data_IF_577750147080
#
_entry.id   IF_577750147080
#
_cell.length_a   1.000
_cell.length_b   1.000
_cell.length_c   1.000
_cell.angle_alpha   90.00
_cell.angle_beta   90.00
_cell.angle_gamma   90.00
#
_symmetry.space_group_name_H-M   'P 1'
#
loop_
_entity.id
_entity.type
_entity.pdbx_description
1 polymer ?
#
# COMPACT_ATOMS: atom_id res chain seq x y z
N UNK A 1 -8.86 5.46 41.98
CA UNK A 1 -9.68 6.23 40.49
C UNK A 1 -8.60 6.59 39.46
N UNK A 2 -8.04 7.65 40.14
CA UNK A 2 -6.45 8.36 39.23
C UNK A 2 -5.75 7.39 38.46
N UNK A 3 -5.69 6.17 38.93
CA UNK A 3 -4.83 4.89 38.11
C UNK A 3 -5.40 4.00 37.29
N UNK A 4 -6.71 4.07 37.38
CA UNK A 4 -7.42 3.21 36.49
C UNK A 4 -7.33 4.31 35.02
N UNK A 5 -7.82 5.37 35.68
CA UNK A 5 -7.98 6.68 34.57
C UNK A 5 -6.63 6.55 33.30
N UNK A 6 -5.44 6.44 34.07
CA UNK A 6 -4.27 6.45 33.59
C UNK A 6 -3.61 5.03 32.39
N UNK A 7 -4.31 3.76 33.20
CA UNK A 7 -4.08 2.79 32.65
C UNK A 7 -4.84 2.94 31.46
N UNK A 8 -6.49 3.24 31.70
CA UNK A 8 -7.12 3.49 30.43
C UNK A 8 -6.60 4.13 29.15
N UNK A 9 -5.91 5.21 29.41
CA UNK A 9 -5.07 6.08 28.15
C UNK A 9 -4.03 5.50 28.15
N UNK A 10 -3.12 4.93 28.26
CA UNK A 10 -1.91 4.28 27.79
C UNK A 10 -2.63 3.22 26.83
N UNK A 11 -3.44 1.99 27.59
CA UNK A 11 -4.04 1.23 26.06
C UNK A 11 -4.91 1.59 25.03
N UNK A 12 -5.18 3.14 25.16
CA UNK A 12 -6.02 3.71 24.23
C UNK A 12 -5.34 4.20 23.08
N UNK A 13 -3.89 4.63 23.32
CA UNK A 13 -3.22 5.74 23.03
C UNK A 13 -1.65 4.26 22.24
N UNK A 14 -1.89 2.84 22.86
CA UNK A 14 -1.01 1.91 22.33
C UNK A 14 -1.90 1.36 21.14
N UNK A 15 -2.96 1.18 21.24
CA UNK A 15 -4.27 0.93 19.99
C UNK A 15 -4.15 1.94 18.88
N UNK A 16 -4.69 2.84 18.76
CA UNK A 16 -4.24 3.98 17.90
C UNK A 16 -3.08 4.02 17.45
N UNK A 17 -1.61 3.65 17.77
CA UNK A 17 -0.61 3.89 16.97
C UNK A 17 -0.44 2.98 16.00
N UNK A 18 -0.66 1.88 16.32
CA UNK A 18 -0.34 0.45 15.38
C UNK A 18 -1.57 0.51 14.47
N UNK A 19 -2.68 1.02 14.17
CA UNK A 19 -3.90 0.77 13.49
C UNK A 19 -3.80 1.35 12.09
N UNK A 20 -2.40 2.32 11.77
CA UNK A 20 -2.99 3.36 10.37
C UNK A 20 -2.01 3.92 9.68
N UNK A 21 -0.87 3.15 10.11
CA UNK A 21 0.15 3.91 9.11
C UNK A 21 1.32 3.21 8.66
N UNK A 22 1.47 1.68 8.53
CA UNK A 22 2.49 0.88 8.22
C UNK A 22 2.27 0.22 7.05
N UNK A 23 0.91 -0.13 6.90
CA UNK A 23 0.15 -0.74 5.74
C UNK A 23 -0.38 -0.25 4.17
N UNK A 24 -0.21 1.29 4.81
CA UNK A 24 -1.10 2.13 3.92
C UNK A 24 -0.08 2.01 2.55
N UNK A 25 -1.25 2.09 0.80
CA UNK A 25 -0.58 1.61 -0.26
C UNK A 25 0.46 3.17 -0.21
N UNK A 26 0.15 4.00 0.18
CA UNK A 26 1.31 5.31 -0.15
C UNK A 26 2.40 5.14 0.96
N UNK A 27 2.01 4.29 1.73
CA UNK A 27 3.72 3.93 2.79
C UNK A 27 4.20 2.70 1.78
N UNK A 28 3.68 1.56 1.04
CA UNK A 28 4.09 0.82 0.53
C UNK A 28 4.87 1.39 -1.20
N UNK A 29 4.32 2.16 -1.42
CA UNK A 29 4.94 2.50 -2.23
C UNK A 29 6.14 3.76 -2.45
N UNK A 30 6.12 4.43 -0.78
CA UNK A 30 6.94 5.22 -0.63
C UNK A 30 8.44 4.53 -0.25
N UNK A 31 8.34 3.91 0.82
CA UNK A 31 9.42 2.85 0.92
C UNK A 31 9.88 1.44 0.62
N UNK A 32 8.84 1.12 -0.43
CA UNK A 32 9.08 -0.06 -1.26
C UNK A 32 9.99 0.18 -2.74
N UNK A 33 10.79 -0.85 -3.31
CA UNK A 33 11.74 -0.73 -4.34
C UNK A 33 10.84 -0.84 -5.52
N UNK A 34 10.55 0.45 -6.47
CA UNK A 34 9.32 0.29 -7.78
C UNK A 34 10.72 -0.85 -8.84
N UNK A 35 10.18 -1.86 -8.85
CA UNK A 35 10.45 -2.76 -9.76
C UNK A 35 10.77 -2.27 -11.35
N UNK A 36 9.17 -2.14 -11.60
CA UNK A 36 8.63 -1.64 -12.81
C UNK A 36 7.64 -0.67 -12.46
N UNK A 37 7.28 -0.07 -13.37
CA UNK A 37 6.52 1.65 -13.73
C UNK A 37 6.25 1.61 -15.12
N UNK A 38 4.87 1.72 -15.17
CA UNK A 38 4.43 2.51 -16.56
C UNK A 38 3.36 2.88 -16.80
N UNK A 39 3.29 4.31 -16.86
CA UNK A 39 1.93 5.24 -17.11
C UNK A 39 1.58 5.11 -18.41
N UNK A 40 0.38 5.04 -18.09
CA UNK A 40 -0.99 4.84 -19.57
C UNK A 40 -1.39 6.50 -19.98
N UNK A 41 -0.35 6.62 -21.34
CA UNK A 41 -0.68 7.85 -22.06
C UNK A 41 -2.23 7.79 -22.66
N UNK A 42 -2.71 6.68 -22.92
CA UNK A 42 -4.13 6.54 -23.63
C UNK A 42 -5.09 6.72 -22.75
N UNK A 43 -4.88 7.21 -21.39
CA UNK A 43 -6.65 7.05 -20.37
C UNK A 43 -6.59 8.63 -20.45
N UNK A 44 -7.79 9.13 -20.23
CA UNK A 44 -8.81 10.26 -19.77
C UNK A 44 -7.66 10.38 -18.33
N UNK A 45 -7.28 9.61 -17.26
CA UNK A 45 -6.40 9.81 -15.99
C UNK A 45 -4.98 9.36 -16.77
N UNK A 46 -4.20 9.97 -16.23
CA UNK A 46 -2.92 9.50 -16.28
C UNK A 46 -2.29 8.39 -15.11
N UNK A 47 -3.26 7.22 -15.38
CA UNK A 47 -2.88 6.77 -14.03
C UNK A 47 -1.08 5.56 -14.30
N UNK A 48 -0.49 5.87 -13.12
CA UNK A 48 0.91 5.27 -13.16
C UNK A 48 0.73 3.89 -12.53
N UNK A 49 1.28 2.83 -13.43
CA UNK A 49 1.34 1.06 -12.87
C UNK A 49 2.57 1.24 -12.10
N UNK A 50 2.91 0.98 -10.93
CA UNK A 50 4.21 0.41 -10.49
C UNK A 50 3.85 -1.19 -9.89
N UNK A 51 5.20 -2.15 -10.05
CA UNK A 51 5.52 -3.07 -9.35
C UNK A 51 6.84 -2.86 -8.62
N UNK A 52 6.01 -3.05 -6.92
CA UNK A 52 6.72 -2.45 -5.88
C UNK A 52 7.38 -3.58 -4.78
N UNK A 53 8.59 -3.89 -5.13
CA UNK A 53 8.91 -4.82 -3.81
C UNK A 53 9.08 -4.08 -2.30
N UNK A 54 8.20 -4.92 -1.53
CA UNK A 54 8.33 -4.09 0.34
C UNK A 54 8.09 -5.67 0.84
N UNK A 55 9.06 -5.26 1.66
CA UNK A 55 8.79 -6.39 3.16
C UNK A 55 9.14 -7.73 2.74
N UNK A 56 9.87 -8.46 1.31
CA UNK A 56 9.82 -9.68 0.93
C UNK A 56 8.87 -9.70 0.05
N UNK A 57 7.67 -9.39 -0.18
CA UNK A 57 6.21 -9.58 -0.73
C UNK A 57 6.46 -8.04 -2.06
N UNK A 58 5.71 -8.85 -3.16
CA UNK A 58 5.06 -7.75 -4.17
C UNK A 58 4.48 -7.28 -4.51
N UNK A 59 4.47 -5.70 -4.69
CA UNK A 59 2.70 -5.36 -4.52
C UNK A 59 2.41 -4.64 -6.07
N UNK A 60 1.03 -4.44 -6.33
CA UNK A 60 0.79 -3.86 -7.83
C UNK A 60 0.55 -2.53 -6.96
N UNK A 61 1.32 -1.37 -7.28
CA UNK A 61 0.42 -0.43 -7.02
C UNK A 61 0.39 0.19 -8.11
N UNK A 62 -0.98 1.26 -8.11
CA UNK A 62 -1.59 1.97 -9.10
C UNK A 62 -1.78 3.46 -8.59
N UNK A 63 -1.37 4.08 -9.01
CA UNK A 63 -1.23 5.41 -8.90
C UNK A 63 -2.45 6.97 -9.43
N UNK A 64 -3.39 7.12 -9.38
CA UNK A 64 -4.39 8.02 -10.04
C UNK A 64 -4.39 9.62 -9.33
N UNK A 65 -4.48 10.31 -10.17
CA UNK A 65 -5.03 11.94 -9.50
C UNK A 65 -5.52 11.69 -8.21
N UNK A 66 -5.94 11.26 -7.75
CA UNK A 66 -7.05 10.80 -6.24
C UNK A 66 -5.73 10.36 -5.37
N UNK A 67 -5.57 9.06 -5.94
CA UNK A 67 -5.04 7.78 -5.14
C UNK A 67 -4.06 7.12 -5.20
N UNK A 68 -3.30 6.45 -3.94
CA UNK A 68 -2.33 5.09 -4.25
C UNK A 68 -3.55 3.95 -3.76
N UNK A 69 -3.63 2.84 -4.70
CA UNK A 69 -4.04 1.54 -4.49
C UNK A 69 -2.64 0.61 -4.51
N UNK A 70 -1.77 -0.24 -3.62
CA UNK A 70 -1.45 -1.32 -3.69
C UNK A 70 -1.78 -2.48 -3.29
N UNK A 71 -1.98 -3.28 -4.31
CA UNK A 71 -1.97 -4.85 -3.73
C UNK A 71 -1.35 -6.19 -3.93
N UNK A 72 -1.38 -7.13 -3.05
CA UNK A 72 -0.31 -7.90 -3.06
C UNK A 72 -0.22 -8.83 -4.17
N UNK A 73 0.55 -9.30 -4.97
CA UNK A 73 0.13 -10.02 -6.12
C UNK A 73 0.70 -11.33 -5.73
N UNK A 74 -0.60 -11.70 -5.44
CA UNK A 74 -0.46 -13.33 -4.82
C UNK A 74 -0.45 -14.37 -5.98
N UNK A 75 -0.64 -14.21 -7.14
CA UNK A 75 -0.33 -15.07 -8.07
C UNK A 75 -0.24 -14.67 -9.86
N UNK A 76 0.62 -14.76 -10.47
CA UNK A 76 0.70 -14.57 -11.80
C UNK A 76 0.08 -15.22 -12.71
N UNK A 77 -1.18 -15.86 -12.90
CA UNK A 77 -1.58 -16.51 -13.66
C UNK A 77 -1.56 -15.64 -15.24
N UNK A 78 -0.14 -15.72 -15.53
CA UNK A 78 0.23 -14.63 -16.86
C UNK A 78 -1.06 -15.35 -17.94
N UNK A 79 -1.98 -14.93 -18.26
CA UNK A 79 -2.35 -15.88 -19.12
C UNK A 79 -2.29 -15.44 -20.65
N UNK A 80 -1.27 -16.57 -20.87
CA UNK A 80 -0.63 -16.57 -22.13
C UNK A 80 -1.53 -16.57 -23.74
N UNK A 81 -2.94 -16.67 -23.21
CA UNK A 81 -3.82 -16.84 -24.54
C UNK A 81 -3.60 -15.24 -25.24
N UNK A 82 -3.03 -14.46 -25.45
CA UNK A 82 -3.19 -13.66 -25.77
C UNK A 82 -1.26 -13.22 -26.51
N UNK A 83 -0.80 -14.55 -26.57
CA UNK A 83 0.80 -14.86 -26.99
C UNK A 83 0.75 -15.55 -28.09
#
# INVERSE_FOLDING_TARGET
MKKLILISLVIFFAICSKSWAEDSSAHILGNGKVIYSFTDSAGTSKDTYHIVYYQEDIYKCVVTYKRVLCNLMQDFTVDRSTM
#
